data_IF_422402084819
#
_entry.id   IF_422402084819
#
_cell.length_a   1.000
_cell.length_b   1.000
_cell.length_c   1.000
_cell.angle_alpha   90.00
_cell.angle_beta   90.00
_cell.angle_gamma   90.00
#
_symmetry.space_group_name_H-M   'P 1'
#
loop_
_entity.id
_entity.type
_entity.pdbx_description
1 polymer ?
#
# COMPACT_ATOMS: atom_id res chain seq x y z
N UNK A 1 42.74 -14.35 2.43
CA UNK A 1 41.47 -13.31 1.86
C UNK A 1 41.44 -12.30 2.70
N UNK A 2 41.23 -11.39 1.76
CA UNK A 2 41.35 -10.04 2.35
C UNK A 2 40.57 -8.92 3.05
N UNK A 3 40.61 -8.89 4.32
CA UNK A 3 38.92 -8.52 5.32
C UNK A 3 38.99 -6.81 4.81
N UNK A 4 40.66 -5.81 4.26
CA UNK A 4 40.02 -4.82 3.88
C UNK A 4 39.44 -4.49 2.20
N UNK A 5 39.71 -5.49 1.75
CA UNK A 5 38.33 -5.06 0.96
C UNK A 5 37.29 -5.19 0.66
N UNK A 6 36.67 -6.51 1.85
CA UNK A 6 35.19 -6.91 1.86
C UNK A 6 34.69 -5.74 2.56
N UNK A 7 35.07 -4.79 3.23
CA UNK A 7 34.69 -3.40 4.03
C UNK A 7 34.18 -2.77 2.93
N UNK A 8 34.56 -1.87 2.28
CA UNK A 8 33.98 -1.18 1.27
C UNK A 8 33.17 -1.49 0.47
N UNK A 9 33.34 -2.98 -0.22
CA UNK A 9 32.00 -3.65 -0.34
C UNK A 9 30.44 -4.01 0.42
N UNK A 10 31.19 -4.52 1.24
CA UNK A 10 29.96 -4.49 2.26
C UNK A 10 29.20 -2.81 2.42
N UNK A 11 29.89 -2.09 2.38
CA UNK A 11 29.57 -0.46 2.90
C UNK A 11 28.18 -0.03 1.98
N UNK A 12 28.85 -0.63 0.71
CA UNK A 12 28.30 0.23 -0.72
C UNK A 12 27.16 -1.15 -0.84
N UNK A 13 26.66 -2.06 -0.59
CA UNK A 13 25.92 -2.85 -0.45
C UNK A 13 24.64 -2.61 0.33
N UNK A 14 25.18 -2.33 1.92
CA UNK A 14 24.07 -1.53 3.13
C UNK A 14 23.68 -0.16 2.55
N UNK A 15 24.05 0.64 1.67
CA UNK A 15 23.92 1.49 1.60
C UNK A 15 22.56 1.52 0.09
N UNK A 16 23.21 0.54 -0.83
CA UNK A 16 21.96 0.23 -1.85
C UNK A 16 20.84 0.00 -1.51
N UNK A 17 20.87 -1.21 -0.41
CA UNK A 17 19.63 -1.98 0.24
C UNK A 17 19.20 -0.98 1.03
N UNK A 18 19.55 -0.12 2.28
CA UNK A 18 18.61 0.99 2.61
C UNK A 18 18.48 2.49 1.37
N UNK A 19 19.05 2.06 0.37
CA UNK A 19 18.42 3.08 -0.48
C UNK A 19 17.44 2.79 -1.45
N UNK A 20 17.15 1.47 -2.00
CA UNK A 20 16.55 1.05 -2.35
C UNK A 20 15.08 0.31 -1.67
N UNK A 21 15.29 0.15 -0.12
CA UNK A 21 14.61 0.32 0.62
C UNK A 21 13.43 1.42 1.02
N UNK A 22 14.01 2.56 1.09
CA UNK A 22 13.82 3.75 1.01
C UNK A 22 12.80 4.23 -0.15
N UNK A 23 12.49 3.97 -1.46
CA UNK A 23 12.21 3.92 -2.26
C UNK A 23 10.73 2.74 -2.38
N UNK A 24 11.25 1.94 -2.38
CA UNK A 24 10.37 1.06 -2.19
C UNK A 24 9.14 1.65 -1.22
N UNK A 25 9.42 1.63 0.35
CA UNK A 25 8.39 2.17 1.26
C UNK A 25 7.78 3.87 0.91
N UNK A 26 8.78 4.37 0.32
CA UNK A 26 7.96 6.14 -0.34
C UNK A 26 8.97 6.29 -1.92
N UNK A 27 8.04 5.81 -2.71
CA UNK A 27 7.87 6.06 -4.00
C UNK A 27 8.32 7.74 -4.49
N UNK A 28 8.38 8.63 -3.65
CA UNK A 28 8.38 10.43 -3.58
C UNK A 28 9.42 10.32 -2.44
N UNK A 29 10.32 10.86 -2.90
CA UNK A 29 11.08 11.63 -2.10
C UNK A 29 11.54 13.57 -2.00
N UNK A 30 11.01 13.99 -1.06
CA UNK A 30 11.06 15.77 -1.41
C UNK A 30 12.09 16.19 -0.18
N UNK A 31 12.86 16.84 -1.07
CA UNK A 31 13.97 17.78 -0.02
C UNK A 31 13.06 18.74 0.94
N UNK A 32 13.59 18.66 1.76
CA UNK A 32 13.03 19.42 3.11
C UNK A 32 11.84 18.60 3.86
N UNK A 33 11.19 17.59 3.56
CA UNK A 33 10.35 16.80 4.37
C UNK A 33 10.61 15.43 4.34
N UNK A 34 11.96 15.04 3.14
CA UNK A 34 12.60 13.85 4.02
C UNK A 34 13.72 14.42 4.34
N UNK A 35 13.96 13.24 5.66
CA UNK A 35 15.38 13.41 6.21
C UNK A 35 16.71 13.99 5.21
N UNK A 36 17.51 14.67 5.85
CA UNK A 36 18.83 15.28 4.53
C UNK A 36 19.87 13.92 4.29
N UNK A 37 19.49 12.94 5.16
CA UNK A 37 20.64 12.14 5.06
C UNK A 37 20.32 10.67 4.60
N UNK A 38 19.09 10.44 3.96
CA UNK A 38 18.41 9.86 3.12
C UNK A 38 18.30 10.25 1.88
N UNK A 39 17.75 11.68 1.51
CA UNK A 39 17.68 12.03 0.30
C UNK A 39 19.16 12.35 -0.29
N UNK A 40 20.34 12.37 0.07
CA UNK A 40 21.47 12.51 0.34
C UNK A 40 21.70 10.87 -0.23
N UNK A 41 22.03 10.28 0.69
CA UNK A 41 21.65 8.80 -0.06
C UNK A 41 21.31 8.12 -0.98
N UNK A 42 20.17 8.72 -1.58
CA UNK A 42 19.13 7.96 -2.84
C UNK A 42 19.83 8.89 -3.38
N UNK A 43 20.16 10.38 -3.60
CA UNK A 43 20.82 11.05 -4.66
C UNK A 43 22.43 10.36 -5.08
N UNK A 44 23.24 10.21 -3.77
CA UNK A 44 24.27 9.47 -4.06
C UNK A 44 24.59 8.31 -5.16
N UNK A 45 23.32 7.36 -4.66
CA UNK A 45 23.45 6.18 -5.50
C UNK A 45 22.49 5.96 -6.44
N UNK A 46 21.67 7.23 -6.88
CA UNK A 46 21.13 7.61 -8.32
C UNK A 46 21.26 6.64 -9.46
N UNK A 47 22.80 6.41 -10.01
CA UNK A 47 22.89 5.35 -11.13
C UNK A 47 23.08 4.18 -11.24
N UNK A 48 23.20 3.18 -9.90
CA UNK A 48 22.72 1.92 -9.54
C UNK A 48 21.88 1.54 -9.18
N UNK A 49 20.91 3.06 -8.75
CA UNK A 49 19.44 2.27 -8.99
C UNK A 49 18.52 2.48 -9.97
N UNK A 50 18.91 3.64 -10.99
CA UNK A 50 18.03 3.67 -12.21
C UNK A 50 18.24 2.38 -12.81
N UNK A 51 19.52 1.67 -12.93
CA UNK A 51 19.65 0.69 -13.82
C UNK A 51 19.21 -0.58 -13.49
N UNK A 52 19.52 0.07 -11.81
CA UNK A 52 18.41 -2.03 -10.80
C UNK A 52 16.74 -1.75 -11.36
N UNK A 53 16.32 -0.48 -11.34
CA UNK A 53 14.96 -0.60 -11.34
C UNK A 53 14.15 -1.07 -13.01
N UNK A 54 15.14 -0.28 -14.03
CA UNK A 54 14.55 -0.60 -15.38
C UNK A 54 15.30 -1.42 -15.83
N UNK A 55 15.92 -2.55 -15.24
CA UNK A 55 16.32 -3.97 -15.85
C UNK A 55 15.44 -5.12 -14.80
N UNK A 56 15.38 -4.73 -13.89
CA UNK A 56 14.73 -5.89 -13.07
C UNK A 56 13.21 -5.58 -13.21
N UNK A 57 12.46 -4.14 -12.95
CA UNK A 57 10.62 -3.78 -12.85
C UNK A 57 10.48 -2.93 -14.14
N UNK A 58 11.27 -2.22 -14.55
CA UNK A 58 10.89 -1.26 -15.61
C UNK A 58 10.18 0.03 -14.90
N UNK A 59 10.25 0.21 -13.61
CA UNK A 59 10.02 1.23 -13.38
C UNK A 59 10.85 2.21 -13.68
N UNK A 60 10.58 3.87 -13.94
CA UNK A 60 10.92 4.58 -14.22
C UNK A 60 11.67 5.20 -12.80
N UNK A 61 12.60 6.00 -12.46
CA UNK A 61 13.34 6.54 -11.22
C UNK A 61 14.24 7.91 -11.76
N UNK A 62 13.04 9.12 -11.48
CA UNK A 62 13.75 10.15 -11.67
C UNK A 62 14.22 10.84 -10.61
N UNK A 63 15.48 11.47 -10.27
CA UNK A 63 16.18 12.32 -9.36
C UNK A 63 16.67 13.89 -9.66
N UNK A 64 16.51 14.50 -9.02
CA UNK A 64 16.99 15.81 -9.56
C UNK A 64 17.30 16.49 -7.95
N UNK A 65 17.69 17.14 -7.71
CA UNK A 65 18.20 18.31 -6.86
C UNK A 65 16.85 18.62 -5.37
N UNK A 66 15.97 18.56 -5.97
CA UNK A 66 14.80 18.30 -4.79
C UNK A 66 13.87 17.59 -4.69
N UNK A 67 14.30 16.13 -5.96
CA UNK A 67 12.89 15.48 -5.42
C UNK A 67 13.68 13.84 -6.44
N UNK A 68 13.07 12.65 -5.59
CA UNK A 68 13.62 11.45 -5.87
C UNK A 68 11.93 10.89 -6.27
N UNK A 69 11.79 10.01 -7.48
CA UNK A 69 10.39 10.03 -7.58
C UNK A 69 10.66 8.22 -8.55
N UNK A 70 10.09 7.47 -7.52
CA UNK A 70 10.09 5.91 -8.39
C UNK A 70 8.72 5.77 -8.94
N UNK A 71 8.41 5.97 -10.31
CA UNK A 71 7.05 5.51 -11.14
C UNK A 71 6.47 4.18 -10.94
N UNK A 72 6.39 4.03 -9.59
CA UNK A 72 5.34 2.47 -9.53
C UNK A 72 4.37 2.49 -10.24
N UNK A 73 3.96 1.22 -10.77
CA UNK A 73 2.87 0.86 -11.48
C UNK A 73 2.48 -0.57 -11.03
N UNK A 74 1.24 -0.27 -10.62
CA UNK A 74 0.26 -1.57 -10.10
C UNK A 74 0.27 -2.54 -11.20
N UNK A 75 0.29 -3.98 -10.56
CA UNK A 75 -0.08 -4.96 -11.48
C UNK A 75 -1.76 -5.62 -11.58
N UNK A 76 -1.93 -4.92 -10.40
CA UNK A 76 -3.50 -5.80 -10.24
C UNK A 76 -4.51 -3.98 -9.89
N UNK A 77 -5.61 -3.63 -10.83
CA UNK A 77 -6.12 -2.83 -10.37
C UNK A 77 -7.22 -2.39 -9.64
N UNK A 78 -7.35 -4.15 -9.05
CA UNK A 78 -8.63 -3.89 -8.50
C UNK A 78 -8.45 -4.49 -6.88
N UNK A 79 -7.66 -4.21 -6.88
CA UNK A 79 -6.56 -4.13 -5.27
C UNK A 79 -7.47 -3.27 -4.43
N UNK A 80 -7.96 -3.71 -3.83
CA UNK A 80 -8.70 -2.28 -2.91
C UNK A 80 -7.78 -2.27 -1.55
N UNK A 81 -6.50 -3.44 -1.17
CA UNK A 81 -5.99 -3.47 0.36
C UNK A 81 -5.36 -2.58 0.45
N UNK A 82 -5.07 -1.44 -0.49
CA UNK A 82 -3.97 -0.07 -0.49
C UNK A 82 -4.34 1.20 -0.82
N UNK A 83 -5.97 1.23 0.23
CA UNK A 83 -6.19 3.11 0.17
C UNK A 83 -5.35 3.94 0.64
N UNK A 84 -5.28 5.15 0.13
CA UNK A 84 -5.04 6.20 0.50
C UNK A 84 -5.32 6.32 1.93
N UNK A 85 -4.76 7.57 3.05
CA UNK A 85 -5.08 7.17 4.53
C UNK A 85 -5.01 8.79 4.60
N UNK A 86 -5.68 8.94 5.65
CA UNK A 86 -5.14 10.25 6.14
C UNK A 86 -4.13 10.80 7.25
N UNK A 87 -2.97 11.49 6.82
CA UNK A 87 -1.43 10.82 7.48
C UNK A 87 -1.93 11.21 8.94
N UNK A 88 -2.90 11.80 9.54
CA UNK A 88 -3.32 11.97 10.87
C UNK A 88 -3.91 11.10 11.75
N UNK A 89 -5.29 10.96 10.78
CA UNK A 89 -6.05 9.85 11.46
C UNK A 89 -6.37 8.39 11.04
N UNK A 90 -4.80 8.00 10.02
CA UNK A 90 -4.96 6.89 9.61
C UNK A 90 -5.72 6.04 8.71
N UNK A 91 -7.17 6.92 8.70
CA UNK A 91 -8.21 6.20 8.05
C UNK A 91 -8.75 6.61 6.81
N UNK A 92 -8.49 5.21 5.83
CA UNK A 92 -8.86 5.14 4.53
C UNK A 92 -9.59 6.13 4.12
N UNK A 93 -9.23 6.51 2.60
CA UNK A 93 -10.31 7.39 2.14
C UNK A 93 -10.92 6.84 1.44
N UNK A 94 -12.23 7.04 1.54
CA UNK A 94 -13.63 6.80 1.36
C UNK A 94 -13.62 7.66 -0.64
N UNK A 95 -15.09 7.15 -1.45
CA UNK A 95 -15.19 7.90 -2.73
C UNK A 95 -14.81 9.40 -2.71
N UNK A 96 -15.65 9.96 -1.95
CA UNK A 96 -15.38 11.45 -2.01
C UNK A 96 -14.11 12.27 -1.84
N UNK A 97 -13.31 11.87 -0.90
CA UNK A 97 -12.03 12.15 -0.33
C UNK A 97 -11.12 11.75 -1.86
N UNK A 98 -11.32 11.12 -2.68
CA UNK A 98 -10.52 10.54 -3.92
C UNK A 98 -11.13 11.68 -4.83
N UNK A 99 -12.55 11.84 -5.07
CA UNK A 99 -12.45 12.97 -5.71
C UNK A 99 -12.27 14.18 -5.58
N UNK A 100 -12.06 14.98 -4.22
CA UNK A 100 -11.39 15.99 -4.03
C UNK A 100 -10.11 16.05 -3.50
N UNK A 101 -8.95 15.07 -3.86
CA UNK A 101 -8.35 14.77 -4.01
C UNK A 101 -7.82 15.08 -5.67
N UNK A 102 -8.65 14.68 -6.76
CA UNK A 102 -8.43 15.05 -8.42
C UNK A 102 -8.86 16.40 -8.46
N UNK A 103 -9.53 17.02 -7.63
CA UNK A 103 -10.15 17.96 -8.31
C UNK A 103 -9.17 19.36 -7.55
N UNK A 104 -8.27 18.79 -6.44
CA UNK A 104 -7.82 19.67 -5.42
C UNK A 104 -5.99 19.60 -6.18
N UNK A 105 -5.96 18.58 -6.93
CA UNK A 105 -4.72 18.56 -8.01
C UNK A 105 -4.88 19.36 -9.19
N UNK A 106 -6.12 19.72 -9.80
CA UNK A 106 -6.56 20.08 -10.74
C UNK A 106 -6.57 21.74 -10.78
N UNK A 107 -6.49 22.07 -9.55
CA UNK A 107 -6.78 23.21 -8.75
C UNK A 107 -5.35 24.28 -8.66
N UNK A 108 -4.68 23.25 -7.66
CA UNK A 108 -3.36 23.61 -7.21
C UNK A 108 -2.21 23.29 -8.76
N UNK A 109 -2.81 22.65 -9.64
CA UNK A 109 -1.91 22.68 -11.28
C UNK A 109 -2.28 24.50 -11.81
N UNK A 110 -3.15 24.81 -11.35
CA UNK A 110 -3.93 26.31 -12.22
C UNK A 110 -3.33 27.43 -10.93
N UNK A 111 -3.12 27.52 -9.78
CA UNK A 111 -2.92 28.04 -9.03
C UNK A 111 -1.72 28.74 -8.85
N UNK A 112 -1.52 30.01 -8.30
CA UNK A 112 -0.55 30.99 -7.86
C UNK A 112 0.66 30.11 -7.28
N UNK A 113 1.83 30.65 -6.77
CA UNK A 113 2.81 29.94 -6.22
C UNK A 113 2.56 29.75 -4.56
N UNK A 114 1.73 30.58 -4.09
CA UNK A 114 0.68 30.57 -2.82
C UNK A 114 -0.64 30.22 -2.96
N UNK A 115 -1.12 29.46 -2.05
CA UNK A 115 -2.68 29.48 -2.07
C UNK A 115 -3.62 29.24 -0.51
N UNK A 116 -4.15 30.09 -0.41
CA UNK A 116 -4.85 29.48 1.25
C UNK A 116 -6.40 28.49 1.15
N UNK A 117 -6.40 27.85 2.23
CA UNK A 117 -7.01 26.92 2.52
C UNK A 117 -8.52 26.87 1.71
N UNK A 118 -9.07 28.27 2.09
CA UNK A 118 -9.75 29.06 1.86
C UNK A 118 -10.06 29.39 0.06
N UNK A 119 -9.50 29.68 0.12
CA UNK A 119 -9.28 30.22 -1.98
C UNK A 119 -9.28 28.22 -2.46
N UNK A 120 -8.60 27.36 -1.98
CA UNK A 120 -8.74 26.16 -2.32
C UNK A 120 -9.89 25.54 -2.70
N UNK A 121 -10.76 25.93 -1.40
CA UNK A 121 -12.19 25.20 -0.94
C UNK A 121 -13.10 25.73 -1.75
N UNK A 122 -13.23 27.16 -2.14
CA UNK A 122 -13.59 27.61 -3.13
C UNK A 122 -13.46 27.47 -4.63
N UNK A 123 -12.12 27.32 -5.19
CA UNK A 123 -11.96 26.87 -6.74
C UNK A 123 -12.33 25.05 -6.68
N UNK A 124 -12.10 24.10 -5.54
CA UNK A 124 -12.60 22.98 -5.64
C UNK A 124 -14.41 22.86 -5.42
N UNK A 125 -15.50 23.77 -4.58
CA UNK A 125 -16.24 23.65 -4.66
C UNK A 125 -16.56 23.82 -6.30
N UNK A 126 -16.15 25.47 -6.67
CA UNK A 126 -15.93 25.88 -8.59
C UNK A 126 -16.50 24.77 -9.36
N UNK A 127 -15.30 23.76 -9.17
CA UNK A 127 -14.87 22.82 -10.32
C UNK A 127 -15.73 21.31 -9.76
N UNK A 128 -16.34 21.17 -8.73
CA UNK A 128 -17.52 20.31 -8.47
C UNK A 128 -19.06 20.60 -8.63
N UNK A 129 -19.12 21.44 -9.38
CA UNK A 129 -20.11 22.31 -10.07
C UNK A 129 -20.73 21.33 -11.65
N UNK A 130 -19.45 20.81 -11.81
CA UNK A 130 -18.94 20.12 -13.60
C UNK A 130 -20.77 19.36 -13.96
N UNK A 131 -21.49 19.52 -14.56
CA UNK A 131 -22.18 18.57 -15.08
C UNK A 131 -22.51 17.09 -14.53
N UNK A 132 -21.16 16.64 -15.58
CA UNK A 132 -21.11 15.28 -15.51
C UNK A 132 -20.75 14.64 -14.00
N UNK A 133 -19.97 15.50 -13.24
CA UNK A 133 -20.35 15.27 -11.87
C UNK A 133 -21.31 15.44 -11.15
N UNK A 134 -21.81 15.96 -11.47
CA UNK A 134 -23.70 16.03 -10.52
C UNK A 134 -24.34 14.93 -11.24
N UNK A 135 -23.95 14.17 -12.55
CA UNK A 135 -24.71 13.26 -13.19
C UNK A 135 -24.74 11.83 -12.37
N UNK A 136 -22.81 11.90 -12.00
CA UNK A 136 -22.81 10.70 -11.58
C UNK A 136 -22.64 10.66 -9.70
N UNK A 137 -23.87 11.49 -9.63
CA UNK A 137 -23.89 11.74 -8.17
C UNK A 137 -23.08 12.49 -7.44
N UNK A 138 -22.53 12.87 -7.63
CA UNK A 138 -21.00 13.41 -6.57
C UNK A 138 -21.64 15.05 -6.54
N UNK A 139 -22.24 15.07 -5.31
CA UNK A 139 -22.32 16.65 -4.33
C UNK A 139 -21.53 17.07 -3.51
N UNK A 140 -20.76 17.91 -3.30
CA UNK A 140 -19.69 18.34 -1.98
C UNK A 140 -20.47 19.98 -1.99
N UNK A 141 -20.62 19.68 -0.69
CA UNK A 141 -20.67 21.77 0.14
C UNK A 141 -19.54 21.88 0.80
N UNK A 142 -19.53 23.03 1.64
CA UNK A 142 -18.95 23.05 2.90
C UNK A 142 -19.59 24.01 4.05
N UNK A 143 -21.19 23.23 4.21
CA UNK A 143 -21.91 23.99 5.48
C UNK A 143 -21.56 23.00 6.38
N UNK A 144 -20.87 21.59 7.02
CA UNK A 144 -21.00 20.59 7.63
C UNK A 144 -19.90 20.72 7.69
N UNK A 145 -19.31 20.07 9.32
CA UNK A 145 -18.09 20.22 9.72
C UNK A 145 -17.07 18.87 8.86
N UNK A 146 -18.19 18.20 8.63
CA UNK A 146 -17.43 16.53 8.11
C UNK A 146 -16.70 17.24 6.70
N UNK A 147 -17.58 18.03 6.12
CA UNK A 147 -17.42 17.97 4.47
C UNK A 147 -15.94 19.30 4.31
N UNK A 148 -15.93 19.88 5.33
CA UNK A 148 -14.38 20.75 5.89
C UNK A 148 -13.05 19.39 6.31
N UNK A 149 -13.49 18.13 7.20
CA UNK A 149 -12.69 17.34 7.83
C UNK A 149 -12.32 16.60 6.55
N UNK A 150 -12.75 16.07 5.80
CA UNK A 150 -12.99 15.78 4.49
C UNK A 150 -11.74 16.34 3.60
N UNK A 151 -11.96 17.69 3.49
CA UNK A 151 -10.84 18.76 2.51
C UNK A 151 -9.91 18.62 3.30
N UNK A 152 -9.76 18.99 4.43
CA UNK A 152 -8.40 19.05 5.44
C UNK A 152 -7.60 17.76 5.28
N UNK A 153 -8.19 16.64 5.19
CA UNK A 153 -7.78 15.05 5.27
C UNK A 153 -7.10 15.16 3.62
N UNK A 154 -7.54 15.44 2.51
CA UNK A 154 -7.28 15.77 1.28
C UNK A 154 -5.72 17.05 0.91
N UNK A 155 -6.06 17.78 2.05
CA UNK A 155 -5.11 18.36 2.11
C UNK A 155 -3.74 18.19 2.82
N UNK A 156 -3.84 17.07 3.73
CA UNK A 156 -2.70 16.49 4.65
C UNK A 156 -2.46 15.60 3.68
N UNK A 157 -2.89 15.44 3.02
CA UNK A 157 -2.30 14.01 1.38
C UNK A 157 -1.47 15.31 0.89
N UNK A 158 -1.60 16.15 0.96
CA UNK A 158 -1.20 16.74 -0.75
C UNK A 158 0.13 17.51 0.28
N UNK A 159 0.09 17.72 1.67
CA UNK A 159 1.59 18.16 2.47
C UNK A 159 2.21 16.93 2.69
N UNK A 160 1.69 15.54 2.72
CA UNK A 160 2.50 14.45 2.99
C UNK A 160 3.17 14.29 2.00
N UNK A 161 2.66 14.19 0.33
CA UNK A 161 3.41 14.22 -0.96
C UNK A 161 4.34 15.18 -1.05
N UNK A 162 4.05 16.15 -0.31
CA UNK A 162 4.83 17.98 -0.65
C UNK A 162 4.27 19.01 -1.89
N UNK A 163 3.64 18.58 -2.27
CA UNK A 163 3.08 18.92 -3.06
C UNK A 163 2.31 20.63 -2.50
N UNK A 164 2.09 20.30 -1.37
CA UNK A 164 2.15 21.65 -0.62
C UNK A 164 3.12 22.24 0.62
N UNK A 165 3.35 22.99 1.12
CA UNK A 165 3.82 23.35 2.16
C UNK A 165 3.21 24.22 3.11
N UNK A 166 3.57 24.19 4.37
CA UNK A 166 2.35 24.63 4.96
C UNK A 166 3.25 25.99 5.34
N UNK A 167 2.87 27.88 5.20
CA UNK A 167 3.53 28.72 5.49
C UNK A 167 3.23 29.19 6.63
N UNK A 168 1.50 29.65 7.20
CA UNK A 168 1.12 29.84 8.16
C UNK A 168 -0.14 29.26 8.50
N UNK A 169 -0.61 29.00 9.63
CA UNK A 169 -1.94 29.00 10.01
C UNK A 169 -2.22 27.47 10.76
N UNK A 170 -3.27 26.90 10.88
CA UNK A 170 -3.60 25.53 10.93
C UNK A 170 -4.84 25.10 10.73
N UNK A 171 -5.05 23.38 9.89
CA UNK A 171 -6.47 23.41 9.32
C UNK A 171 -7.00 22.72 10.25
N UNK A 172 -7.31 23.11 11.86
CA UNK A 172 -7.83 22.60 12.66
C UNK A 172 -8.50 24.33 12.84
N UNK A 173 -8.08 25.39 13.00
CA UNK A 173 -8.70 26.99 12.56
C UNK A 173 -9.59 26.87 11.41
N UNK A 174 -9.50 25.94 10.33
CA UNK A 174 -10.47 25.74 9.14
C UNK A 174 -11.95 24.84 9.33
N UNK A 175 -11.04 23.88 9.87
CA UNK A 175 -12.31 22.99 10.66
C UNK A 175 -13.78 23.58 11.24
N UNK A 176 -13.19 24.69 12.42
CA UNK A 176 -13.95 25.53 13.07
C UNK A 176 -14.10 27.07 12.50
N UNK A 177 -13.82 27.14 11.20
CA UNK A 177 -14.45 28.24 10.73
C UNK A 177 -13.88 29.50 11.55
N UNK A 178 -12.65 29.28 12.15
CA UNK A 178 -11.68 30.61 12.93
C UNK A 178 -10.87 30.97 12.60
N UNK A 179 -10.28 30.39 11.14
CA UNK A 179 -9.02 31.18 10.42
C UNK A 179 -9.08 30.36 9.18
N UNK A 180 -7.71 30.87 8.38
CA UNK A 180 -7.50 30.04 7.23
C UNK A 180 -5.66 29.76 7.38
N UNK A 181 -5.40 29.02 6.21
CA UNK A 181 -4.00 28.53 6.36
C UNK A 181 -3.45 29.04 4.34
N UNK A 182 -2.16 29.26 4.94
CA UNK A 182 -1.07 29.80 3.42
C UNK A 182 -0.47 28.58 3.66
N UNK A 183 -0.24 28.34 2.46
CA UNK A 183 0.68 26.97 1.49
C UNK A 183 1.55 27.72 0.46
N UNK A 184 2.29 26.87 0.45
CA UNK A 184 3.40 27.26 -0.48
C UNK A 184 2.64 26.17 -1.54
N UNK A 185 2.87 26.12 -3.13
CA UNK A 185 2.31 24.94 -3.64
C UNK A 185 3.57 24.77 -4.82
N UNK A 186 3.90 23.42 -4.60
CA UNK A 186 5.35 22.38 -5.36
C UNK A 186 4.92 22.71 -6.68
N UNK A 187 5.10 22.89 -7.30
CA UNK A 187 5.00 22.79 -9.13
C UNK A 187 5.37 21.56 -9.04
N UNK A 188 6.81 21.48 -9.22
CA UNK A 188 7.74 20.37 -9.52
C UNK A 188 7.25 19.03 -9.14
N UNK A 189 6.98 18.97 -8.03
CA UNK A 189 6.04 17.99 -6.93
C UNK A 189 5.22 17.35 -7.82
N UNK A 190 3.96 18.27 -8.14
CA UNK A 190 2.78 18.16 -8.78
C UNK A 190 3.05 17.63 -10.14
N UNK A 191 3.85 18.09 -10.86
CA UNK A 191 4.35 17.44 -12.21
C UNK A 191 4.65 16.36 -12.18
N UNK A 192 4.89 15.40 -11.35
CA UNK A 192 5.71 14.29 -10.88
C UNK A 192 4.88 13.51 -10.17
N UNK A 193 3.87 13.89 -10.41
CA UNK A 193 2.73 13.04 -9.45
C UNK A 193 1.99 11.50 -10.17
N UNK A 194 1.44 12.48 -11.35
CA UNK A 194 0.94 11.09 -12.08
C UNK A 194 1.54 10.40 -12.67
N UNK A 195 1.78 8.87 -12.52
CA UNK A 195 2.20 7.79 -13.25
C UNK A 195 1.29 7.36 -14.49
N UNK A 196 1.67 7.16 -16.22
CA UNK A 196 0.75 6.52 -16.52
C UNK A 196 1.93 5.85 -18.11
N UNK A 197 1.75 4.93 -18.14
CA UNK A 197 2.62 4.39 -19.19
C UNK A 197 1.88 5.39 -20.98
N UNK A 198 0.78 5.14 -21.08
CA UNK A 198 0.36 5.84 -22.18
C UNK A 198 -0.60 7.50 -21.46
N UNK A 199 -0.06 8.47 -21.81
CA UNK A 199 -0.80 9.78 -21.79
C UNK A 199 -1.95 9.89 -21.65
N UNK A 200 -3.07 10.19 -20.24
CA UNK A 200 -3.99 10.01 -20.66
C UNK A 200 -5.14 11.07 -21.50
N UNK A 201 -4.37 11.95 -22.26
CA UNK A 201 -5.09 12.56 -23.73
C UNK A 201 -4.87 11.90 -24.64
N UNK A 202 -4.11 10.94 -24.66
CA UNK A 202 -4.39 9.91 -25.96
C UNK A 202 -4.87 9.07 -25.85
N UNK A 203 -5.20 8.38 -24.85
CA UNK A 203 -6.57 7.55 -24.56
C UNK A 203 -8.07 8.05 -25.30
N UNK A 204 -8.87 7.41 -26.51
CA UNK A 204 -9.58 7.31 -26.88
C UNK A 204 -10.57 6.35 -26.09
N UNK A 205 -11.31 6.42 -25.11
CA UNK A 205 -12.19 5.26 -24.79
C UNK A 205 -13.00 5.60 -24.14
N UNK A 206 -14.41 5.26 -24.34
CA UNK A 206 -15.58 6.12 -23.42
C UNK A 206 -16.02 5.26 -22.19
N UNK A 207 -15.51 3.86 -22.17
CA UNK A 207 -15.68 2.71 -20.67
C UNK A 207 -14.11 3.24 -19.66
N UNK A 208 -14.55 3.73 -18.84
CA UNK A 208 -14.14 3.83 -17.39
C UNK A 208 -13.11 2.91 -17.31
N UNK A 209 -13.18 1.40 -17.52
CA UNK A 209 -12.37 0.85 -17.35
C UNK A 209 -11.33 0.31 -17.96
N UNK A 210 -12.02 0.44 -19.48
CA UNK A 210 -10.74 0.63 -20.69
C UNK A 210 -10.20 1.86 -20.96
N UNK A 211 -10.31 2.77 -19.94
CA UNK A 211 -8.97 4.20 -20.25
C UNK A 211 -8.29 3.28 -18.94
N UNK A 212 -8.56 3.14 -18.17
CA UNK A 212 -7.90 3.04 -16.80
C UNK A 212 -6.83 1.77 -17.66
N UNK A 213 -7.67 0.51 -17.94
CA UNK A 213 -6.50 -0.11 -18.47
C UNK A 213 -5.63 -0.06 -19.67
N UNK A 214 -6.16 1.14 -20.56
CA UNK A 214 -5.46 1.35 -21.15
C UNK A 214 -4.38 2.63 -20.51
N UNK A 215 -4.13 3.19 -19.59
CA UNK A 215 -3.00 3.93 -19.01
C UNK A 215 -2.28 3.59 -18.75
N UNK A 216 -2.46 1.96 -18.03
CA UNK A 216 -1.22 1.33 -17.49
C UNK A 216 -0.85 -0.27 -18.90
N UNK A 217 -1.48 -0.03 -19.49
CA UNK A 217 -1.45 -1.02 -20.58
C UNK A 217 0.35 -0.68 -21.29
N UNK A 218 0.94 -1.63 -21.28
CA UNK A 218 2.50 -2.24 -21.61
C UNK A 218 2.22 -2.76 -22.74
N UNK A 219 3.11 -1.85 -23.97
CA UNK A 219 2.91 -2.27 -25.09
C UNK A 219 3.42 -4.26 -25.47
N UNK A 220 2.51 -4.83 -26.09
CA UNK A 220 2.92 -6.47 -26.72
C UNK A 220 4.01 -6.65 -27.18
N UNK A 221 4.71 -7.68 -27.27
CA UNK A 221 6.44 -7.68 -27.02
C UNK A 221 6.40 -8.84 -28.44
N UNK A 222 6.78 -8.04 -29.93
CA UNK A 222 7.33 -8.90 -30.88
C UNK A 222 8.16 -10.79 -30.85
N UNK A 223 9.32 -10.11 -30.01
CA UNK A 223 10.50 -11.02 -30.02
C UNK A 223 10.42 -11.44 -28.49
N UNK A 224 10.93 -12.69 -28.17
CA UNK A 224 11.34 -13.32 -26.99
C UNK A 224 11.71 -13.14 -26.15
N UNK A 225 12.96 -11.89 -26.26
CA UNK A 225 13.13 -11.72 -25.62
C UNK A 225 12.73 -10.06 -24.81
N UNK A 226 12.13 -9.70 -25.65
CA UNK A 226 11.14 -8.86 -24.98
C UNK A 226 10.12 -9.69 -24.17
N UNK A 227 9.16 -10.26 -24.78
CA UNK A 227 8.58 -11.28 -23.73
C UNK A 227 9.21 -11.20 -22.18
N UNK A 228 10.43 -12.24 -22.29
CA UNK A 228 10.65 -12.62 -21.68
C UNK A 228 11.49 -11.29 -19.88
N UNK A 229 11.82 -10.20 -20.97
CA UNK A 229 11.78 -9.03 -20.21
C UNK A 229 10.37 -8.73 -19.40
N UNK A 230 9.57 -8.80 -20.37
CA UNK A 230 8.12 -8.13 -19.71
C UNK A 230 7.49 -9.22 -18.61
N UNK A 231 8.07 -10.54 -18.91
CA UNK A 231 7.42 -11.07 -17.46
C UNK A 231 8.52 -11.34 -16.19
N UNK A 232 9.94 -10.66 -16.41
CA UNK A 232 10.86 -10.54 -15.41
C UNK A 232 10.05 -9.21 -14.67
N UNK A 233 9.76 -8.44 -15.54
CA UNK A 233 9.72 -7.00 -15.10
C UNK A 233 8.44 -7.33 -14.10
N UNK A 234 7.32 -8.17 -14.50
CA UNK A 234 6.17 -8.24 -13.78
C UNK A 234 6.21 -9.42 -12.77
N UNK A 235 6.87 -10.19 -12.59
CA UNK A 235 7.46 -11.13 -11.60
C UNK A 235 8.24 -10.11 -10.61
N UNK A 236 8.83 -9.77 -10.98
CA UNK A 236 10.05 -8.93 -10.03
C UNK A 236 8.88 -7.56 -9.17
N UNK A 237 7.97 -7.10 -10.12
CA UNK A 237 6.98 -6.01 -9.02
C UNK A 237 6.14 -7.14 -8.35
N UNK A 238 5.71 -8.04 -9.04
CA UNK A 238 4.30 -8.43 -7.66
C UNK A 238 5.36 -9.00 -6.98
N UNK A 239 6.39 -9.74 -6.80
CA UNK A 239 7.61 -10.24 -5.68
C UNK A 239 7.70 -9.11 -4.70
N UNK A 240 7.85 -7.57 -5.33
CA UNK A 240 8.21 -6.65 -4.46
C UNK A 240 6.97 -5.62 -3.68
N UNK A 241 5.95 -6.28 -4.16
CA UNK A 241 4.80 -5.09 -3.68
C UNK A 241 4.06 -6.62 -3.63
N UNK A 242 3.67 -7.62 -3.45
CA UNK A 242 2.46 -8.33 -3.11
C UNK A 242 3.27 -9.29 -1.61
N UNK A 243 2.39 -9.03 -0.88
CA UNK A 243 3.14 -9.66 0.65
C UNK A 243 2.93 -11.67 -0.23
N UNK A 244 2.31 -12.23 -1.04
CA UNK A 244 2.51 -13.53 -1.84
C UNK A 244 2.00 -13.43 -3.19
N UNK A 245 3.25 -14.34 -3.68
CA UNK A 245 2.67 -14.48 -5.16
C UNK A 245 2.46 -15.63 -5.13
N UNK A 246 1.40 -16.23 -5.33
CA UNK A 246 0.58 -17.51 -5.38
C UNK A 246 0.85 -17.97 -6.58
N UNK A 247 0.88 -18.89 -6.66
CA UNK A 247 1.70 -19.71 -8.33
C UNK A 247 -0.09 -20.08 -9.06
N UNK A 248 -0.82 -20.13 -8.05
CA UNK A 248 -2.48 -20.20 -9.16
C UNK A 248 -2.88 -18.83 -9.29
N UNK A 249 -2.41 -17.60 -9.60
CA UNK A 249 -2.38 -16.35 -9.67
C UNK A 249 -1.83 -16.07 -11.23
N UNK A 250 -0.79 -17.11 -11.81
CA UNK A 250 0.34 -16.67 -12.14
C UNK A 250 -0.46 -17.25 -13.74
N UNK A 251 -0.42 -16.37 -14.87
CA UNK A 251 -0.57 -17.74 -16.20
C UNK A 251 0.40 -18.40 -16.39
N UNK A 252 0.13 -19.55 -17.37
CA UNK A 252 1.07 -20.92 -17.66
C UNK A 252 2.25 -19.78 -18.30
N UNK A 253 2.30 -18.72 -18.96
CA UNK A 253 3.40 -18.49 -19.59
C UNK A 253 4.41 -17.43 -17.84
N UNK A 254 4.17 -16.97 -17.06
CA UNK A 254 4.42 -16.34 -15.89
C UNK A 254 5.16 -17.59 -15.46
N UNK A 255 4.30 -18.52 -15.17
CA UNK A 255 4.75 -19.53 -13.97
C UNK A 255 5.64 -20.90 -14.60
N UNK A 256 6.05 -20.55 -16.14
CA UNK A 256 6.89 -21.26 -16.37
C UNK A 256 8.34 -20.57 -16.78
N UNK A 257 8.07 -19.19 -16.38
CA UNK A 257 8.96 -18.20 -16.48
C UNK A 257 9.45 -18.63 -15.37
N UNK A 258 8.90 -18.29 -14.26
CA UNK A 258 9.39 -18.40 -12.54
C UNK A 258 9.75 -19.50 -12.37
N UNK A 259 9.65 -20.82 -12.94
CA UNK A 259 9.47 -22.03 -12.13
C UNK A 259 11.48 -21.76 -12.83
N UNK A 260 11.58 -21.48 -14.04
CA UNK A 260 13.08 -21.72 -14.72
C UNK A 260 14.11 -20.83 -14.28
N UNK A 261 13.73 -19.21 -13.68
CA UNK A 261 14.16 -18.27 -13.46
C UNK A 261 14.05 -18.00 -11.73
N UNK A 262 13.27 -18.71 -10.91
CA UNK A 262 13.30 -18.03 -9.73
C UNK A 262 14.29 -17.77 -8.52
N UNK A 263 15.53 -18.65 -8.75
CA UNK A 263 16.65 -18.63 -8.01
C UNK A 263 17.33 -17.07 -8.58
N UNK A 264 17.08 -17.05 -9.51
CA UNK A 264 17.66 -15.80 -9.97
C UNK A 264 16.90 -14.24 -9.64
N UNK A 265 15.84 -14.62 -10.17
CA UNK A 265 14.90 -13.37 -9.59
C UNK A 265 14.91 -12.96 -7.89
N UNK A 266 14.36 -14.25 -7.39
CA UNK A 266 15.00 -14.26 -6.05
C UNK A 266 16.37 -12.90 -5.66
N UNK A 267 17.13 -14.26 -6.05
CA UNK A 267 18.75 -13.14 -5.37
C UNK A 267 18.99 -12.52 -5.66
N UNK A 268 18.58 -11.48 -7.09
CA UNK A 268 18.77 -10.17 -7.06
C UNK A 268 17.86 -9.22 -6.87
N UNK A 269 16.41 -9.78 -5.94
CA UNK A 269 15.73 -8.82 -4.97
C UNK A 269 16.41 -9.07 -3.34
N UNK A 270 16.81 -9.93 -3.38
CA UNK A 270 17.38 -9.96 -2.04
C UNK A 270 18.74 -9.16 -1.88
N UNK A 271 19.87 -9.19 -2.45
CA UNK A 271 20.92 -8.32 -3.09
C UNK A 271 20.93 -6.94 -2.59
N UNK A 272 19.76 -7.17 -3.74
CA UNK A 272 19.32 -4.86 -3.93
C UNK A 272 18.28 -4.26 -2.82
N UNK A 273 17.66 -5.45 -1.56
CA UNK A 273 16.42 -5.13 -0.94
C UNK A 273 16.84 -5.50 0.68
N UNK A 274 17.33 -6.80 0.71
CA UNK A 274 17.87 -7.62 2.03
C UNK A 274 16.40 -8.14 2.27
N UNK A 275 15.40 -8.41 1.67
CA UNK A 275 14.41 -9.29 1.43
C UNK A 275 14.80 -10.73 1.73
N UNK A 276 14.12 -11.36 2.21
CA UNK A 276 14.56 -13.11 2.08
C UNK A 276 13.30 -13.62 1.55
N UNK A 277 13.37 -14.44 0.22
CA UNK A 277 12.93 -15.50 -0.42
C UNK A 277 12.54 -16.28 0.37
N UNK A 278 10.87 -16.47 0.83
CA UNK A 278 10.38 -17.64 1.53
C UNK A 278 9.73 -18.49 0.68
N UNK A 279 10.13 -19.61 -0.24
CA UNK A 279 9.51 -20.78 -1.59
C UNK A 279 8.88 -21.60 -0.85
N UNK A 280 7.93 -21.95 -0.83
CA UNK A 280 6.45 -22.58 -0.50
C UNK A 280 5.79 -23.63 -1.49
N UNK A 281 4.83 -24.21 -1.67
CA UNK A 281 4.19 -25.39 -2.70
C UNK A 281 3.29 -24.77 -3.35
N UNK A 282 2.80 -23.24 -2.50
CA UNK A 282 1.63 -22.72 -3.21
C UNK A 282 1.93 -21.22 -3.53
N UNK A 283 3.31 -20.95 -3.28
CA UNK A 283 3.98 -19.50 -3.96
C UNK A 283 5.29 -19.28 -2.93
N UNK A 284 5.40 -17.74 -2.83
CA UNK A 284 6.52 -17.26 -3.25
C UNK A 284 6.39 -16.07 -2.11
N UNK A 285 6.74 -15.52 -1.11
CA UNK A 285 7.25 -14.42 -0.28
C UNK A 285 8.32 -13.78 0.00
N UNK A 286 8.90 -12.33 -0.07
CA UNK A 286 9.54 -11.42 0.03
C UNK A 286 9.64 -11.02 1.18
N UNK A 287 10.01 -11.54 2.26
CA UNK A 287 10.11 -11.35 3.86
C UNK A 287 10.79 -10.61 4.30
N UNK A 288 10.50 -9.27 4.83
CA UNK A 288 11.27 -8.54 5.77
C UNK A 288 12.18 -8.89 6.66
N UNK A 289 13.64 -8.75 6.48
CA UNK A 289 13.40 -9.50 8.59
C UNK A 289 13.39 -8.40 9.72
N UNK A 290 13.85 -7.14 8.55
CA UNK A 290 13.66 -5.83 9.50
C UNK A 290 12.30 -5.16 9.59
N UNK A 291 11.64 -5.30 8.94
CA UNK A 291 9.84 -4.62 9.33
C UNK A 291 9.55 -3.49 8.79
N UNK A 292 10.47 -3.04 7.92
CA UNK A 292 10.84 -1.51 7.07
C UNK A 292 9.74 -1.15 5.92
N UNK A 293 9.79 -2.23 5.35
CA UNK A 293 8.80 -2.53 4.29
C UNK A 293 7.33 -3.11 4.26
N UNK A 294 6.67 -3.28 5.22
CA UNK A 294 5.40 -3.68 5.49
C UNK A 294 4.62 -3.23 6.17
N UNK A 295 3.93 -2.82 5.01
CA UNK A 295 2.42 -1.52 5.35
C UNK A 295 1.39 -2.42 6.40
N UNK A 296 1.62 -3.64 6.68
CA UNK A 296 0.46 -4.36 7.43
C UNK A 296 1.10 -5.44 8.28
N UNK A 297 1.41 -4.74 9.95
CA UNK A 297 2.35 -5.70 10.86
C UNK A 297 1.41 -6.82 11.58
N UNK A 298 1.36 -8.35 11.78
CA UNK A 298 0.97 -9.27 11.63
C UNK A 298 1.72 -10.41 12.32
N UNK A 299 2.08 -11.03 14.08
CA UNK A 299 1.11 -10.13 15.00
C UNK A 299 1.24 -8.75 15.12
N UNK A 300 0.07 -8.31 15.63
CA UNK A 300 0.79 -6.66 16.12
C UNK A 300 0.38 -6.55 17.59
N UNK A 301 0.25 -5.72 18.29
CA UNK A 301 0.23 -5.68 20.11
C UNK A 301 -1.37 -4.93 19.78
N UNK A 302 -2.09 -5.09 21.51
CA UNK A 302 -3.59 -5.30 21.03
C UNK A 302 -4.78 -5.81 20.59
N UNK A 303 -6.67 -5.37 21.08
CA UNK A 303 -7.16 -6.72 20.95
C UNK A 303 -7.26 -6.90 19.65
N UNK A 304 -7.39 -6.04 18.21
CA UNK A 304 -7.29 -5.91 17.07
C UNK A 304 -6.57 -7.39 16.24
N UNK A 305 -5.43 -7.19 16.65
CA UNK A 305 -4.39 -8.03 16.03
C UNK A 305 -4.92 -9.37 16.63
N UNK A 306 -4.99 -9.29 18.28
CA UNK A 306 -5.29 -10.66 18.62
C UNK A 306 -6.72 -11.41 18.00
N UNK A 307 -7.70 -10.63 17.73
CA UNK A 307 -8.65 -10.82 17.18
C UNK A 307 -8.53 -11.46 15.44
N UNK A 308 -7.64 -10.81 15.13
CA UNK A 308 -6.88 -11.10 13.25
C UNK A 308 -6.64 -12.66 13.77
N UNK A 309 -5.81 -13.03 14.83
CA UNK A 309 -5.42 -13.92 14.63
C UNK A 309 -5.98 -15.49 15.40
N UNK A 310 -7.02 -14.94 15.80
CA UNK A 310 -8.13 -15.91 16.24
C UNK A 310 -8.95 -16.60 15.17
N UNK A 311 -9.36 -14.97 14.14
CA UNK A 311 -10.34 -14.99 13.32
C UNK A 311 -9.14 -16.27 11.77
N UNK A 312 -7.44 -15.58 11.60
CA UNK A 312 -7.33 -16.41 10.74
C UNK A 312 -6.69 -17.90 11.26
N UNK A 313 -6.81 -18.57 12.63
CA UNK A 313 -6.65 -19.57 12.83
C UNK A 313 -8.27 -20.41 12.70
N UNK A 314 -9.38 -19.96 12.90
CA UNK A 314 -10.71 -20.14 12.42
C UNK A 314 -10.58 -20.68 11.19
N UNK A 315 -10.80 -19.42 10.48
CA UNK A 315 -10.71 -19.22 8.57
C UNK A 315 -9.81 -20.72 7.88
N UNK A 316 -8.73 -20.94 8.90
CA UNK A 316 -7.61 -21.47 8.75
C UNK A 316 -8.57 -23.42 8.36
N UNK A 317 -8.95 -23.63 9.29
CA UNK A 317 -9.97 -24.96 9.39
C UNK A 317 -10.95 -24.96 8.30
N UNK A 318 -11.86 -24.11 7.55
CA UNK A 318 -12.59 -23.99 6.91
C UNK A 318 -12.40 -23.63 5.68
N UNK A 319 -11.66 -24.90 4.69
CA UNK A 319 -11.82 -24.96 3.20
C UNK A 319 -12.56 -23.80 2.24
N UNK A 320 -14.14 -24.06 2.58
CA UNK A 320 -15.16 -23.67 1.73
C UNK A 320 -15.46 -22.32 2.08
N UNK A 321 -14.54 -21.37 2.67
CA UNK A 321 -14.62 -20.34 3.61
C UNK A 321 -15.60 -20.28 4.45
N UNK A 322 -15.93 -19.01 5.27
CA UNK A 322 -16.71 -18.80 6.09
C UNK A 322 -17.25 -17.58 6.24
N UNK A 323 -18.90 -17.88 6.38
CA UNK A 323 -19.82 -16.78 6.30
C UNK A 323 -19.15 -15.49 7.19
N UNK A 324 -19.86 -14.33 6.80
CA UNK A 324 -19.52 -13.24 7.94
C UNK A 324 -20.35 -13.14 9.18
N UNK A 325 -21.37 -13.50 8.88
CA UNK A 325 -22.33 -13.65 10.11
C UNK A 325 -21.95 -15.06 11.24
N UNK A 326 -21.06 -15.72 10.88
CA UNK A 326 -20.46 -16.87 11.78
C UNK A 326 -19.30 -16.13 12.46
N UNK A 327 -18.27 -14.94 11.38
CA UNK A 327 -17.76 -14.36 11.87
C UNK A 327 -18.19 -13.62 12.81
N UNK A 328 -19.10 -13.18 13.01
CA UNK A 328 -19.69 -11.84 13.97
C UNK A 328 -19.64 -12.48 14.90
N UNK A 329 -20.34 -13.51 15.18
CA UNK A 329 -21.21 -14.77 16.08
C UNK A 329 -20.00 -14.91 16.63
N UNK A 330 -19.06 -15.73 15.94
CA UNK A 330 -17.48 -16.15 16.97
C UNK A 330 -16.63 -14.70 17.58
N UNK A 331 -17.12 -13.55 17.21
CA UNK A 331 -16.21 -12.64 17.35
C UNK A 331 -16.73 -12.10 18.89
N UNK A 332 -17.97 -12.27 18.74
CA UNK A 332 -19.32 -12.04 20.18
C UNK A 332 -18.78 -12.95 21.20
N UNK A 333 -18.44 -14.01 20.64
CA UNK A 333 -18.41 -14.80 22.04
C UNK A 333 -16.85 -14.74 22.15
N UNK A 334 -15.76 -14.98 21.55
CA UNK A 334 -14.98 -14.52 21.77
C UNK A 334 -14.45 -12.95 22.71
N UNK A 335 -15.30 -12.10 22.31
CA UNK A 335 -15.08 -10.57 22.94
C UNK A 335 -15.40 -10.83 24.42
N UNK A 336 -16.52 -11.85 24.69
CA UNK A 336 -16.59 -12.35 25.85
C UNK A 336 -15.60 -13.19 26.80
N UNK A 337 -15.18 -14.07 25.96
CA UNK A 337 -14.25 -14.79 26.44
C UNK A 337 -12.61 -14.13 27.30
N UNK A 338 -12.71 -12.87 26.36
CA UNK A 338 -11.26 -12.18 26.10
C UNK A 338 -11.61 -11.21 26.90
N UNK A 339 -12.62 -11.00 27.51
CA UNK A 339 -12.86 -9.42 27.81
C UNK A 339 -12.44 -9.07 29.12
N UNK A 340 -11.52 -9.37 30.02
CA UNK A 340 -10.65 -9.03 30.81
C UNK A 340 -9.00 -8.25 30.19
N UNK A 341 -9.22 -8.65 28.92
CA UNK A 341 -8.07 -8.31 28.12
C UNK A 341 -8.55 -6.94 27.00
N UNK A 342 -9.53 -7.44 26.81
CA UNK A 342 -10.23 -6.39 25.47
C UNK A 342 -11.06 -5.29 26.28
N UNK A 343 -11.03 -4.30 25.21
CA UNK A 343 -11.76 -2.91 25.63
C UNK A 343 -12.95 -3.06 26.16
N UNK A 344 -13.33 -2.34 27.16
CA UNK A 344 -15.34 -2.89 27.36
C UNK A 344 -15.79 -2.67 25.70
N UNK A 345 -15.91 -1.89 25.20
CA UNK A 345 -16.68 -1.57 24.01
C UNK A 345 -16.46 -3.16 23.04
N UNK A 346 -15.72 -3.85 23.20
CA UNK A 346 -15.59 -5.23 22.12
C UNK A 346 -17.00 -6.01 22.51
N UNK A 347 -17.67 -6.02 23.75
CA UNK A 347 -18.59 -6.51 24.07
C UNK A 347 -20.08 -5.79 23.74
N UNK A 348 -19.82 -4.37 23.07
CA UNK A 348 -21.30 -3.40 22.86
C UNK A 348 -21.51 -4.01 21.96
N UNK A 349 -23.00 -4.33 21.82
CA UNK A 349 -24.02 -4.82 20.80
C UNK A 349 -24.01 -4.03 18.95
N UNK A 350 -23.18 -5.22 18.18
CA UNK A 350 -22.74 -4.13 17.08
C UNK A 350 -21.59 -3.93 16.79
N UNK A 351 -20.90 -3.97 18.01
CA UNK A 351 -19.28 -3.97 17.91
C UNK A 351 -18.04 -5.04 17.41
N UNK A 352 -18.71 -6.20 17.10
CA UNK A 352 -18.24 -7.37 16.10
C UNK A 352 -18.30 -7.13 14.74
N UNK A 353 -18.94 -5.94 14.29
CA UNK A 353 -18.92 -6.04 12.50
C UNK A 353 -17.72 -4.87 12.75
N UNK A 354 -17.33 -4.07 13.34
CA UNK A 354 -16.44 -2.94 13.07
C UNK A 354 -14.73 -3.68 13.45
N UNK A 355 -14.97 -4.96 14.54
CA UNK A 355 -13.74 -5.55 14.43
C UNK A 355 -13.67 -6.60 13.75
N UNK A 356 -14.88 -7.54 13.01
CA UNK A 356 -14.63 -8.22 11.87
C UNK A 356 -13.88 -7.54 10.50
N UNK A 357 -14.67 -6.56 10.34
CA UNK A 357 -14.14 -5.51 9.48
C UNK A 357 -12.78 -5.40 9.22
N UNK A 358 -12.42 -4.83 10.58
CA UNK A 358 -10.87 -4.17 10.72
C UNK A 358 -10.26 -5.82 10.38
N UNK A 359 -10.61 -6.94 10.67
CA UNK A 359 -9.48 -8.05 11.32
C UNK A 359 -9.49 -8.56 9.85
N UNK A 360 -10.27 -8.35 8.88
CA UNK A 360 -10.51 -8.73 7.68
C UNK A 360 -9.96 -8.60 6.66
N UNK A 361 -9.73 -6.87 6.78
CA UNK A 361 -9.07 -5.71 6.15
C UNK A 361 -7.67 -6.43 6.37
N UNK A 362 -7.21 -6.58 7.68
CA UNK A 362 -5.65 -7.08 7.73
C UNK A 362 -5.29 -8.50 7.32
N UNK A 363 -6.35 -9.11 7.04
CA UNK A 363 -6.15 -10.50 6.75
C UNK A 363 -6.12 -10.25 5.08
N UNK A 364 -7.46 -9.81 4.45
CA UNK A 364 -6.80 -9.29 3.22
C UNK A 364 -5.72 -8.54 2.71
N UNK A 365 -5.07 -7.28 3.52
CA UNK A 365 -4.08 -6.75 3.08
C UNK A 365 -2.37 -7.74 3.10
N UNK A 366 -2.37 -8.80 3.81
CA UNK A 366 -1.82 -9.98 4.05
C UNK A 366 -2.32 -11.01 3.05
N UNK A 367 -2.54 -10.67 1.71
CA UNK A 367 -3.32 -11.80 0.98
C UNK A 367 -3.42 -13.85 1.63
N UNK A 368 -4.17 -13.23 3.10
CA UNK A 368 -4.58 -14.70 3.54
C UNK A 368 -5.97 -14.73 3.41
N UNK A 369 -6.92 -14.02 3.57
CA UNK A 369 -8.37 -14.29 2.94
C UNK A 369 -8.64 -13.46 1.72
N UNK A 370 -9.49 -14.04 1.32
CA UNK A 370 -10.47 -13.28 -0.25
C UNK A 370 -12.06 -13.11 0.51
N UNK A 371 -11.93 -11.57 0.73
CA UNK A 371 -13.58 -11.50 1.10
C UNK A 371 -14.91 -11.31 -0.29
N UNK A 372 -15.40 -12.19 -0.81
CA UNK A 372 -16.33 -12.40 -1.32
C UNK A 372 -17.85 -12.27 -1.37
N UNK A 373 -18.28 -11.12 -1.74
CA UNK A 373 -19.38 -10.44 -1.46
C UNK A 373 -20.73 -10.99 -1.85
N UNK A 374 -20.80 -11.98 -3.06
CA UNK A 374 -21.56 -12.76 -3.61
C UNK A 374 -21.45 -13.75 -4.02
N UNK A 375 -22.17 -14.98 -3.93
CA UNK A 375 -23.44 -14.85 -4.01
C UNK A 375 -24.25 -14.87 -2.15
N UNK A 376 -22.63 -15.15 -1.29
CA UNK A 376 -23.19 -14.90 0.07
C UNK A 376 -21.90 -14.21 0.71
N UNK A 377 -22.04 -13.70 1.64
CA UNK A 377 -20.79 -12.54 1.74
C UNK A 377 -19.98 -13.89 2.84
N UNK A 378 -18.84 -14.03 2.49
CA UNK A 378 -17.64 -14.99 3.52
C UNK A 378 -16.29 -14.82 2.92
N UNK A 379 -15.75 -14.95 4.12
CA UNK A 379 -14.17 -15.07 4.26
C UNK A 379 -13.97 -16.04 3.70
N UNK A 380 -13.22 -16.30 2.70
CA UNK A 380 -12.37 -17.69 1.63
C UNK A 380 -11.25 -17.75 2.37
N UNK A 381 -10.54 -18.55 2.69
CA UNK A 381 -9.49 -19.10 2.90
C UNK A 381 -8.51 -18.90 1.38
N UNK A 382 -6.71 -18.09 1.98
CA UNK A 382 -5.68 -18.62 0.83
C UNK A 382 -4.82 -19.53 1.30
N UNK A 383 -4.23 -19.82 0.29
CA UNK A 383 -3.11 -20.90 0.90
C UNK A 383 -2.24 -20.72 1.89
N UNK A 384 -1.83 -19.36 1.92
CA UNK A 384 -1.18 -19.19 3.16
C UNK A 384 -1.31 -18.79 4.33
N UNK A 385 -2.63 -18.80 4.61
CA UNK A 385 -3.47 -18.94 5.90
C UNK A 385 -2.99 -20.28 6.58
N UNK A 386 -2.99 -21.11 5.98
CA UNK A 386 -2.39 -22.41 6.19
C UNK A 386 -1.14 -22.30 8.10
N UNK A 387 -0.29 -21.58 7.75
CA UNK A 387 0.60 -21.02 9.04
C UNK A 387 -0.06 -20.68 10.22
N UNK A 388 -1.49 -20.04 10.25
CA UNK A 388 -2.11 -20.27 11.16
C UNK A 388 -3.34 -21.17 12.13
N UNK A 389 -3.29 -22.37 11.08
CA UNK A 389 -3.86 -23.73 11.36
C UNK A 389 -2.77 -24.07 12.40
N UNK A 390 -2.96 -23.78 14.01
CA UNK A 390 -2.16 -24.30 14.73
C UNK A 390 -2.77 -25.90 15.40
N UNK A 391 -1.76 -27.08 15.22
CA UNK A 391 -2.29 -28.22 15.84
C UNK A 391 -2.28 -27.84 17.36
N UNK A 392 -3.05 -28.62 18.01
CA UNK A 392 -3.21 -28.88 19.22
C UNK A 392 -1.59 -28.81 19.90
N UNK A 393 -1.37 -28.05 21.01
CA UNK A 393 -0.09 -27.94 22.06
C UNK A 393 0.03 -29.11 22.59
N UNK A 394 1.37 -29.86 21.67
CA UNK A 394 1.89 -30.86 22.74
C UNK A 394 2.59 -30.50 23.90
N UNK A 395 2.05 -30.73 25.03
CA UNK A 395 2.13 -30.51 26.41
C UNK A 395 3.21 -31.53 26.42
N UNK A 396 4.79 -31.38 26.70
CA UNK A 396 5.74 -32.36 27.26
C UNK A 396 5.30 -32.42 28.39
N UNK A 397 4.86 -32.81 29.16
CA UNK A 397 5.73 -33.19 30.86
C UNK A 397 7.07 -33.28 30.88
N UNK A 398 7.70 -32.24 31.32
CA UNK A 398 8.77 -32.61 31.73
C UNK A 398 8.85 -34.04 32.96
N UNK A 399 9.60 -35.21 32.49
CA UNK A 399 9.89 -36.26 33.08
C UNK A 399 10.23 -36.16 34.57
N UNK A 400 9.80 -36.46 35.95
CA UNK A 400 9.82 -37.13 37.06
C UNK A 400 11.34 -37.52 36.43
N UNK A 401 12.00 -37.15 36.90
CA UNK A 401 14.07 -37.96 37.16
C UNK A 401 13.47 -38.89 38.55
N UNK A 402 13.43 -39.58 38.42
CA UNK A 402 13.71 -40.85 39.24
C UNK A 402 14.70 -41.21 40.08
N UNK A 403 14.82 -40.20 41.15
CA UNK A 403 15.99 -40.63 42.36
C UNK A 403 15.48 -41.79 42.42
N UNK A 404 16.85 -43.14 42.76
CA UNK A 404 17.07 -44.01 42.96
C UNK A 404 18.44 -44.16 42.91
#
# INVERSE_FOLDING_TARGET
MNRRRARPLYDETARMQRAMRLLLARPLLVAGLTPDEDFRLVRAMAAPLREWFDRETGWRLHIDAQTARLFKTTTDLDDLTRPARDPKAGTPFGRQRYVLTCLALAVLERADRQITLGRLAEQILLAATDPELFALGFRFELDRREERADLVAVVRLQLDWGTLRRVGGDEESFLNAAGDVLYDVDRRVLSNLLTSVTGPSLIQHDDTSARVAAMTAEAVHDSDDLRNRALRHRLTRRLLEEPVVYYGELTEAELGYLRSQRAQITSRITEATGLIAEVRAEGIAMVDPDDELTDVRMPAQGMRSHLALLLAEHIATQPDGVPLADLHELTRQLAVKHQAYWRKDATDPGAEVDLVDAALATLSSLKLVLVQRAPQHRAVPRPAIARYALAEPEIRQRGKEATA
#
